data_IF_495382477912
#
_entry.id   IF_495382477912
#
_cell.length_a   1.000
_cell.length_b   1.000
_cell.length_c   1.000
_cell.angle_alpha   90.00
_cell.angle_beta   90.00
_cell.angle_gamma   90.00
#
_symmetry.space_group_name_H-M   'P 1'
#
loop_
_entity.id
_entity.type
_entity.pdbx_description
1 polymer ?
#
# COMPACT_ATOMS: atom_id res chain seq x y z
N UNK A 1 19.23 -5.31 17.22
CA UNK A 1 18.97 -6.62 16.39
C UNK A 1 17.82 -8.05 17.73
N UNK A 2 18.91 -8.47 18.36
CA UNK A 2 18.32 -9.78 19.70
C UNK A 2 17.45 -9.19 20.12
N UNK A 3 17.42 -7.61 20.80
CA UNK A 3 15.94 -7.58 21.76
C UNK A 3 14.69 -6.92 21.07
N UNK A 4 14.86 -7.00 19.56
CA UNK A 4 13.90 -5.88 18.75
C UNK A 4 13.21 -6.43 17.53
N UNK A 5 14.52 -6.74 16.98
CA UNK A 5 14.08 -7.66 15.66
C UNK A 5 14.01 -8.99 15.25
N UNK A 6 15.17 -9.68 15.94
CA UNK A 6 14.31 -11.50 15.66
C UNK A 6 13.52 -11.53 16.93
N UNK A 7 13.22 -10.45 18.05
CA UNK A 7 12.01 -11.34 19.16
C UNK A 7 10.67 -10.96 18.09
N UNK A 8 10.90 -9.16 17.12
CA UNK A 8 9.60 -9.00 17.11
C UNK A 8 8.96 -9.91 16.06
N UNK A 9 9.27 -10.96 15.57
CA UNK A 9 9.26 -12.10 14.46
C UNK A 9 8.34 -13.17 15.00
N UNK A 10 8.48 -13.15 16.38
CA UNK A 10 7.59 -13.60 17.56
C UNK A 10 5.99 -13.09 17.17
N UNK A 11 5.77 -11.80 16.91
CA UNK A 11 4.40 -11.56 17.09
C UNK A 11 3.68 -11.28 15.85
N UNK A 12 4.21 -12.01 14.93
CA UNK A 12 3.36 -12.93 13.98
C UNK A 12 2.75 -14.06 14.63
N UNK A 13 1.29 -14.14 14.54
CA UNK A 13 1.01 -15.72 15.12
C UNK A 13 1.33 -17.04 14.25
N UNK A 14 1.47 -16.65 12.86
CA UNK A 14 2.24 -17.29 12.12
C UNK A 14 3.55 -18.15 12.39
N UNK A 15 4.53 -17.33 13.07
CA UNK A 15 6.10 -17.20 12.89
C UNK A 15 5.74 -18.53 14.00
N UNK A 16 6.76 -20.03 13.69
CA UNK A 16 6.81 -21.28 14.05
C UNK A 16 8.09 -21.25 14.48
N UNK A 17 9.33 -19.90 13.93
CA UNK A 17 10.98 -20.64 13.83
C UNK A 17 11.18 -19.17 13.32
N UNK A 18 12.25 -18.58 14.19
CA UNK A 18 12.96 -17.89 13.31
C UNK A 18 15.01 -18.40 13.38
N UNK A 19 15.93 -18.38 12.21
CA UNK A 19 16.98 -18.61 11.88
C UNK A 19 17.90 -17.52 11.67
N UNK A 20 19.08 -17.29 12.41
CA UNK A 20 19.91 -16.14 11.98
C UNK A 20 21.58 -17.15 11.51
N UNK A 21 21.19 -16.48 10.04
CA UNK A 21 22.44 -17.30 9.52
C UNK A 21 23.85 -16.06 9.89
N UNK A 22 24.87 -16.67 9.54
CA UNK A 22 26.28 -15.86 9.97
C UNK A 22 26.38 -14.98 8.99
N UNK A 23 26.20 -16.02 7.89
CA UNK A 23 26.68 -15.24 6.11
C UNK A 23 25.83 -15.10 5.15
N UNK A 24 25.52 -14.25 4.79
CA UNK A 24 24.39 -14.46 3.29
C UNK A 24 24.43 -15.33 2.35
N UNK A 25 25.90 -16.01 2.55
CA UNK A 25 25.98 -16.91 1.36
C UNK A 25 25.16 -18.47 1.61
N UNK A 26 24.79 -18.37 2.58
CA UNK A 26 23.86 -19.34 3.64
C UNK A 26 22.32 -19.04 2.97
N UNK A 27 22.10 -18.38 2.71
CA UNK A 27 20.73 -17.88 2.22
C UNK A 27 20.34 -18.56 0.81
N UNK A 28 21.36 -18.75 -0.19
CA UNK A 28 21.11 -19.77 -1.24
C UNK A 28 19.84 -20.84 -0.97
N UNK A 29 20.26 -21.43 -0.40
CA UNK A 29 19.94 -22.80 -0.55
C UNK A 29 18.48 -22.97 0.18
N UNK A 30 18.27 -22.13 0.93
CA UNK A 30 16.84 -21.84 1.58
C UNK A 30 16.11 -20.87 0.29
N UNK A 31 16.13 -20.08 -0.06
CA UNK A 31 15.82 -19.58 -1.26
C UNK A 31 15.20 -20.11 -1.75
N UNK A 32 16.24 -21.30 -2.50
CA UNK A 32 16.09 -22.04 -3.87
C UNK A 32 14.58 -23.48 -3.41
N UNK A 33 14.80 -23.33 -2.29
CA UNK A 33 13.63 -24.16 -1.19
C UNK A 33 12.16 -23.31 -0.81
N UNK A 34 12.44 -22.31 -0.44
CA UNK A 34 11.08 -21.29 0.14
C UNK A 34 9.93 -21.40 -0.95
N UNK A 35 8.81 -21.70 -0.68
CA UNK A 35 7.49 -21.81 -1.03
C UNK A 35 6.92 -20.29 -1.30
N UNK A 36 7.84 -19.89 -0.04
CA UNK A 36 6.96 -18.19 -0.02
C UNK A 36 8.42 -17.34 0.75
N UNK A 37 8.40 -15.82 -0.30
CA UNK A 37 9.69 -15.36 -0.08
C UNK A 37 9.31 -13.96 -0.01
N UNK A 38 9.64 -13.11 0.89
CA UNK A 38 9.19 -12.03 1.38
C UNK A 38 10.07 -10.76 1.89
N UNK A 39 10.24 -9.62 1.15
CA UNK A 39 9.75 -9.23 0.26
C UNK A 39 9.81 -10.06 -1.60
N UNK A 40 8.61 -9.75 -1.89
CA UNK A 40 8.29 -10.67 -3.84
C UNK A 40 9.77 -10.15 -4.52
N UNK A 41 10.62 -11.08 -5.20
CA UNK A 41 10.97 -11.22 -5.77
C UNK A 41 12.81 -10.25 -4.86
N UNK A 42 12.87 -10.71 -4.09
CA UNK A 42 14.03 -10.42 -2.87
C UNK A 42 15.28 -11.49 -3.37
N UNK A 43 16.70 -11.45 -3.82
CA UNK A 43 17.56 -11.81 -3.24
C UNK A 43 18.64 -11.44 -2.83
N UNK A 44 19.94 -12.31 -2.22
CA UNK A 44 20.54 -11.59 -1.54
C UNK A 44 21.66 -10.66 -2.48
N UNK A 45 21.59 -10.84 -3.58
CA UNK A 45 22.47 -9.98 -4.53
C UNK A 45 21.65 -9.03 -5.12
N UNK A 46 20.34 -8.99 -4.76
CA UNK A 46 19.29 -7.69 -5.16
C UNK A 46 18.58 -7.48 -3.71
N UNK A 47 18.81 -6.83 -3.08
CA UNK A 47 18.06 -6.84 -1.47
C UNK A 47 17.00 -5.34 -1.62
N UNK A 48 15.61 -6.20 -1.78
CA UNK A 48 14.39 -4.97 -1.55
C UNK A 48 13.99 -4.59 -0.39
N UNK A 49 14.15 -3.35 -0.29
CA UNK A 49 13.45 -2.58 0.66
C UNK A 49 12.10 -2.24 0.52
N UNK A 50 11.24 -2.97 1.39
CA UNK A 50 9.52 -3.01 1.13
C UNK A 50 8.86 -2.35 2.38
N UNK A 51 8.52 -0.85 1.88
CA UNK A 51 7.94 -0.09 3.07
C UNK A 51 6.28 -1.16 2.96
N UNK A 52 6.22 -0.78 4.34
CA UNK A 52 4.82 -1.72 4.69
C UNK A 52 3.68 -1.06 4.57
N UNK A 53 3.27 -0.08 4.17
CA UNK A 53 2.21 0.75 4.54
C UNK A 53 1.28 1.03 2.88
N UNK A 54 1.87 0.98 1.57
CA UNK A 54 1.95 0.67 0.66
C UNK A 54 0.91 -0.55 0.33
N UNK A 55 1.90 -1.53 0.71
CA UNK A 55 1.55 -2.86 0.61
C UNK A 55 0.54 -2.88 1.59
N UNK A 56 -0.10 -2.83 2.66
CA UNK A 56 -1.01 -2.91 3.76
C UNK A 56 -2.48 -2.04 3.00
N UNK A 57 -2.37 -0.87 2.72
CA UNK A 57 -3.09 -0.04 1.51
C UNK A 57 -3.53 -1.20 0.34
N UNK A 58 -2.34 -1.79 -0.13
CA UNK A 58 -3.10 -2.44 -1.22
C UNK A 58 -4.20 -3.57 -0.75
N UNK A 59 -3.58 -4.32 0.43
CA UNK A 59 -4.36 -5.56 1.02
C UNK A 59 -5.60 -5.12 1.34
N UNK A 60 -5.88 -3.93 1.63
CA UNK A 60 -7.10 -3.33 2.38
C UNK A 60 -8.07 -2.79 1.63
N UNK A 61 -7.54 -2.48 0.27
CA UNK A 61 -8.03 -2.16 -1.08
C UNK A 61 -9.08 -3.39 -2.08
N UNK A 62 -7.82 -4.34 -1.50
CA UNK A 62 -8.59 -5.48 -2.33
C UNK A 62 -9.40 -6.66 -1.26
N UNK A 63 -9.52 -5.83 -0.24
CA UNK A 63 -10.72 -6.85 1.35
C UNK A 63 -10.28 -7.76 1.61
N UNK A 64 -8.70 -7.77 1.82
CA UNK A 64 -7.86 -8.63 2.94
C UNK A 64 -7.65 -8.22 4.25
N UNK A 65 -8.67 -9.25 5.34
CA UNK A 65 -8.03 -8.98 6.32
C UNK A 65 -6.46 -9.47 7.27
N UNK A 66 -6.02 -8.24 7.48
CA UNK A 66 -4.65 -8.07 7.99
C UNK A 66 -4.55 -8.75 9.27
N UNK A 67 -3.63 -9.62 9.60
CA UNK A 67 -3.26 -10.05 10.73
C UNK A 67 -2.85 -9.21 11.72
N UNK A 68 -3.40 -9.78 13.22
CA UNK A 68 -2.74 -9.03 14.35
C UNK A 68 -1.36 -9.68 14.88
N UNK A 69 -0.77 -8.51 15.16
CA UNK A 69 0.31 -8.79 16.11
C UNK A 69 -0.02 -9.26 16.79
N UNK A 70 0.67 -10.28 17.47
CA UNK A 70 0.57 -10.65 19.00
C UNK A 70 1.48 -11.59 19.80
N UNK A 71 1.70 -10.90 21.27
CA UNK A 71 2.75 -11.60 21.83
C UNK A 71 2.87 -13.45 22.03
N UNK A 72 3.75 -13.63 22.32
CA UNK A 72 3.33 -15.05 23.20
C UNK A 72 2.86 -15.07 24.26
N UNK A 73 2.04 -15.96 24.94
CA UNK A 73 1.12 -15.82 26.18
C UNK A 73 1.64 -15.81 27.55
N UNK A 74 3.42 -16.08 27.57
CA UNK A 74 3.76 -15.70 28.81
C UNK A 74 4.02 -14.26 28.80
N UNK A 75 4.42 -13.49 28.03
CA UNK A 75 4.45 -12.33 28.05
C UNK A 75 3.07 -11.03 28.42
N UNK A 76 2.03 -12.11 27.92
CA UNK A 76 0.95 -11.44 28.41
C UNK A 76 0.77 -12.03 30.07
N UNK A 77 1.33 -13.18 30.68
CA UNK A 77 1.22 -12.92 31.74
C UNK A 77 2.40 -11.99 32.41
N UNK A 78 3.64 -12.32 32.21
CA UNK A 78 4.36 -11.10 32.82
C UNK A 78 4.19 -9.75 32.86
N UNK A 79 3.33 -9.27 31.79
CA UNK A 79 2.69 -8.07 31.45
C UNK A 79 1.95 -8.32 33.39
N UNK A 80 0.98 -9.10 32.90
CA UNK A 80 -0.24 -8.87 33.88
C UNK A 80 0.54 -9.39 35.81
N UNK A 81 1.33 -9.67 35.75
CA UNK A 81 2.26 -9.89 37.20
C UNK A 81 3.00 -8.40 37.23
N UNK A 82 3.79 -7.70 36.60
CA UNK A 82 3.77 -6.70 36.87
C UNK A 82 3.07 -5.55 37.04
N UNK A 83 1.77 -5.51 36.46
CA UNK A 83 1.00 -4.46 36.53
C UNK A 83 -0.01 -4.62 38.07
N UNK A 84 -0.30 -5.73 38.43
CA UNK A 84 -0.71 -6.36 39.45
C UNK A 84 -0.39 -5.54 40.43
N UNK A 85 1.36 -5.59 40.74
CA UNK A 85 1.66 -4.98 41.74
C UNK A 85 1.97 -3.33 41.60
N UNK A 86 1.28 -2.45 40.68
CA UNK A 86 1.63 -1.28 40.54
C UNK A 86 0.26 -0.43 40.29
N UNK A 87 -1.13 -1.28 39.83
CA UNK A 87 -2.57 -0.15 39.89
C UNK A 87 -2.97 -1.15 40.49
N UNK A 88 -4.55 -0.46 40.79
CA UNK A 88 -5.60 -1.33 41.92
C UNK A 88 -6.69 -1.37 40.59
N UNK A 89 -7.60 -0.38 40.47
CA UNK A 89 -8.53 -0.22 39.72
C UNK A 89 -8.55 0.57 38.38
N UNK A 90 -7.19 1.27 38.46
CA UNK A 90 -7.15 2.66 37.46
C UNK A 90 -7.13 1.96 35.99
N UNK A 91 -7.53 2.77 35.14
CA UNK A 91 -7.27 2.87 33.77
C UNK A 91 -5.40 2.82 33.57
N UNK A 92 -5.12 2.29 32.77
CA UNK A 92 -4.05 2.15 32.01
C UNK A 92 -3.56 3.21 31.48
N UNK A 93 -2.70 3.93 31.65
CA UNK A 93 -2.41 4.73 30.03
C UNK A 93 -0.56 4.24 30.22
N UNK A 94 -0.20 4.05 28.89
CA UNK A 94 0.91 4.54 28.60
C UNK A 94 1.33 5.25 27.73
N UNK A 95 2.28 5.80 27.65
CA UNK A 95 3.21 7.21 27.37
C UNK A 95 4.41 6.92 26.76
N UNK A 96 4.63 6.93 25.53
CA UNK A 96 5.36 6.17 24.60
C UNK A 96 6.70 7.85 24.14
N UNK A 97 7.53 7.94 24.96
CA UNK A 97 8.40 9.37 24.72
C UNK A 97 9.65 8.83 23.51
N UNK A 98 9.63 10.03 22.47
CA UNK A 98 10.73 9.53 21.88
C UNK A 98 12.10 10.92 22.30
N UNK A 99 13.17 10.08 22.43
CA UNK A 99 14.10 11.12 22.87
C UNK A 99 15.61 10.77 22.26
N UNK A 100 15.79 10.59 21.07
CA UNK A 100 17.15 10.25 20.04
C UNK A 100 17.72 11.43 19.81
N UNK A 101 19.38 10.99 19.71
CA UNK A 101 19.85 12.56 19.37
C UNK A 101 19.81 12.90 17.81
N UNK A 102 19.22 12.24 17.23
CA UNK A 102 18.97 12.28 16.00
C UNK A 102 17.63 12.71 15.41
N UNK A 103 17.26 13.65 13.94
CA UNK A 103 16.13 14.19 13.56
C UNK A 103 14.92 14.64 14.93
N UNK A 104 16.10 15.43 15.98
CA UNK A 104 14.94 15.88 17.19
C UNK A 104 13.81 16.59 16.66
N UNK A 105 13.34 17.49 15.79
CA UNK A 105 12.24 17.64 15.35
C UNK A 105 11.01 17.09 15.94
N UNK A 106 11.35 15.23 15.77
CA UNK A 106 10.44 14.40 16.05
C UNK A 106 10.53 13.69 18.08
N UNK A 107 11.22 14.40 18.67
CA UNK A 107 11.23 14.45 19.93
C UNK A 107 10.04 14.71 20.78
N UNK A 108 9.43 13.82 21.58
CA UNK A 108 8.14 14.51 22.37
C UNK A 108 8.67 15.98 22.78
N UNK A 109 7.84 16.47 23.30
CA UNK A 109 7.98 17.83 23.75
C UNK A 109 7.45 17.70 25.46
N UNK A 110 8.70 17.27 25.89
CA UNK A 110 8.75 16.64 27.51
C UNK A 110 7.82 17.63 28.24
N UNK A 111 8.19 19.07 27.82
CA UNK A 111 7.36 20.49 28.78
C UNK A 111 5.75 19.91 28.59
N UNK A 112 4.97 19.94 27.82
CA UNK A 112 3.85 19.91 27.34
C UNK A 112 3.61 19.02 27.84
N UNK A 113 3.87 17.54 27.47
CA UNK A 113 3.62 16.62 28.16
C UNK A 113 3.17 16.63 29.73
N UNK A 114 4.22 16.93 30.10
CA UNK A 114 4.56 16.87 32.02
C UNK A 114 3.45 17.63 32.68
N UNK A 115 2.96 18.83 31.86
CA UNK A 115 1.41 19.40 31.93
C UNK A 115 0.34 19.24 31.88
N UNK A 116 0.56 18.20 30.92
CA UNK A 116 -1.15 17.62 30.35
C UNK A 116 -0.64 16.61 31.83
N UNK A 117 0.13 15.62 31.52
CA UNK A 117 0.09 14.03 32.66
C UNK A 117 -0.02 14.50 33.75
N UNK A 118 -0.12 15.50 34.49
CA UNK A 118 -0.37 16.35 35.77
C UNK A 118 -1.52 16.58 36.07
N UNK A 119 -2.55 16.80 35.11
CA UNK A 119 -3.60 17.09 35.15
C UNK A 119 -4.71 15.84 35.01
N UNK A 120 -4.37 14.81 35.19
CA UNK A 120 -4.37 13.30 34.88
C UNK A 120 -5.13 12.77 36.71
N UNK A 121 -6.42 12.38 36.77
CA UNK A 121 -6.43 12.02 37.90
C UNK A 121 -6.03 10.63 38.09
N UNK A 122 -5.15 10.82 39.38
CA UNK A 122 -4.50 9.47 39.80
C UNK A 122 -5.22 8.36 40.07
N UNK A 123 -6.78 8.47 40.93
CA UNK A 123 -7.79 7.78 40.71
C UNK A 123 -8.10 6.98 39.99
N UNK A 124 -7.99 7.50 38.76
CA UNK A 124 -8.85 6.80 37.78
C UNK A 124 -8.02 6.34 36.54
N UNK A 125 -6.71 6.85 36.46
CA UNK A 125 -5.46 6.62 35.77
C UNK A 125 -4.13 6.04 36.21
N UNK A 126 -3.59 5.12 35.75
CA UNK A 126 -2.62 4.80 36.04
C UNK A 126 -1.48 5.50 34.59
N UNK A 127 -0.69 6.17 34.72
CA UNK A 127 0.41 6.52 33.97
C UNK A 127 1.81 5.66 33.75
N UNK A 128 2.04 5.06 33.15
CA UNK A 128 3.79 4.18 33.18
C UNK A 128 4.33 4.67 31.70
N UNK A 129 5.07 5.08 31.64
CA UNK A 129 5.83 6.01 30.69
C UNK A 129 6.80 4.92 30.07
N UNK A 130 6.97 4.62 28.69
CA UNK A 130 8.13 4.27 28.05
C UNK A 130 9.38 4.90 27.47
N UNK A 131 10.57 4.60 28.36
CA UNK A 131 11.44 5.71 27.89
C UNK A 131 11.77 5.40 26.13
N UNK A 132 12.41 6.35 26.06
CA UNK A 132 13.70 6.37 24.55
C UNK A 132 14.46 4.97 25.04
N UNK A 133 14.77 4.03 23.65
CA UNK A 133 15.58 3.08 23.66
C UNK A 133 17.27 4.15 24.13
N UNK A 134 17.60 4.76 23.41
CA UNK A 134 18.92 5.69 23.78
C UNK A 134 19.00 6.45 25.22
N UNK A 135 17.91 7.04 25.65
CA UNK A 135 17.89 7.55 26.65
C UNK A 135 17.22 6.54 27.51
N UNK A 136 17.43 5.52 27.82
CA UNK A 136 16.73 4.39 28.74
C UNK A 136 16.57 5.25 30.05
N UNK A 137 17.30 5.30 30.57
CA UNK A 137 17.42 5.84 32.43
C UNK A 137 17.26 7.52 32.60
N UNK A 138 16.85 8.16 31.21
CA UNK A 138 16.70 9.32 31.16
C UNK A 138 15.05 9.73 31.93
N UNK A 139 14.74 10.54 33.18
CA UNK A 139 13.52 10.85 33.74
C UNK A 139 13.02 12.25 33.43
N UNK A 140 13.13 12.57 32.35
CA UNK A 140 12.38 14.03 31.46
C UNK A 140 11.30 14.17 31.55
N UNK A 141 10.36 13.77 32.02
CA UNK A 141 8.92 13.62 33.14
C UNK A 141 8.67 13.09 34.30
N UNK A 142 9.10 14.07 35.40
CA UNK A 142 9.09 13.49 37.00
C UNK A 142 7.62 13.17 37.71
N UNK A 143 7.98 12.22 38.47
CA UNK A 143 6.18 11.80 38.91
C UNK A 143 5.91 10.84 38.70
N UNK A 144 6.30 9.84 37.52
CA UNK A 144 6.18 9.13 36.56
C UNK A 144 6.70 7.35 37.27
N UNK A 145 5.81 6.35 36.86
CA UNK A 145 6.47 5.00 36.55
C UNK A 145 7.42 4.85 34.99
N UNK A 146 8.46 4.36 35.02
CA UNK A 146 8.88 4.21 33.81
C UNK A 146 8.67 2.52 33.73
N UNK A 147 9.01 2.53 32.93
CA UNK A 147 9.22 0.34 32.13
C UNK A 147 10.23 1.15 30.88
N UNK A 148 11.20 0.39 31.23
CA UNK A 148 12.39 0.20 30.19
C UNK A 148 12.34 -0.95 29.67
N UNK A 149 11.91 -2.25 30.42
CA UNK A 149 11.70 -3.39 29.42
C UNK A 149 10.88 -3.51 28.53
N UNK A 150 9.28 -2.29 28.38
CA UNK A 150 8.93 -1.87 26.99
C UNK A 150 9.90 -1.38 26.27
N UNK A 151 11.02 -0.67 26.67
CA UNK A 151 11.72 0.27 25.58
C UNK A 151 12.92 -0.98 25.10
N UNK A 152 13.24 -2.12 25.61
CA UNK A 152 13.97 -3.42 25.32
C UNK A 152 13.23 -4.34 24.70
N UNK A 153 12.46 -4.87 24.87
CA UNK A 153 11.66 -5.97 24.53
C UNK A 153 10.58 -5.90 24.07
N UNK A 154 10.49 -6.03 22.73
CA UNK A 154 8.93 -6.11 21.61
C UNK A 154 8.19 -6.82 21.91
N UNK A 155 8.35 -7.83 22.61
CA UNK A 155 7.00 -9.06 22.91
C UNK A 155 6.54 -8.54 24.61
N UNK A 156 7.65 -8.07 25.65
CA UNK A 156 6.65 -6.63 26.53
C UNK A 156 6.58 -6.35 26.36
N UNK A 157 6.77 -4.90 25.07
CA UNK A 157 6.03 -3.99 24.79
C UNK A 157 4.68 -3.91 24.29
N UNK A 158 4.60 -5.16 23.19
CA UNK A 158 3.56 -5.33 22.73
C UNK A 158 2.54 -5.88 23.77
N UNK A 159 2.26 -6.85 24.34
CA UNK A 159 1.68 -7.17 25.80
C UNK A 159 1.74 -5.67 26.62
N UNK A 160 1.91 -5.00 27.09
CA UNK A 160 2.16 -4.00 28.09
C UNK A 160 1.05 -2.85 26.70
N UNK A 161 1.32 -2.94 25.25
CA UNK A 161 -0.01 -2.43 24.58
C UNK A 161 -1.37 -2.74 24.52
N UNK A 162 -1.20 -3.86 24.67
CA UNK A 162 -2.84 -4.58 24.57
C UNK A 162 -3.49 -4.47 25.45
N UNK A 163 -3.14 -4.63 26.94
CA UNK A 163 -3.33 -4.86 28.39
C UNK A 163 -3.75 -3.05 28.92
N UNK A 164 -3.10 -2.07 27.94
CA UNK A 164 -3.49 -0.74 28.23
C UNK A 164 -4.22 -0.25 27.29
N UNK A 165 -5.69 0.35 28.68
CA UNK A 165 -6.81 1.16 28.18
C UNK A 165 -6.75 2.21 27.02
N UNK A 166 -5.42 2.89 27.07
CA UNK A 166 -5.21 4.10 26.22
C UNK A 166 -3.62 4.20 25.77
N UNK A 167 -2.71 3.33 24.62
CA UNK A 167 -1.57 4.12 24.27
C UNK A 167 -1.33 5.10 23.78
N UNK A 168 -0.63 6.41 24.37
CA UNK A 168 -0.46 7.65 23.49
C UNK A 168 1.02 7.78 23.44
N UNK A 169 1.34 7.60 22.22
CA UNK A 169 2.51 7.69 21.54
C UNK A 169 3.58 8.89 20.78
N UNK A 170 4.22 9.20 20.33
CA UNK A 170 5.22 10.29 19.31
C UNK A 170 5.52 9.27 18.64
N UNK A 171 5.01 9.41 16.95
CA UNK A 171 5.29 8.92 15.90
C UNK A 171 6.42 8.11 15.69
N UNK A 172 7.01 7.09 15.87
CA UNK A 172 8.39 6.59 15.99
C UNK A 172 8.66 4.87 15.56
N UNK A 173 9.83 4.49 15.52
CA UNK A 173 10.05 3.10 15.03
C UNK A 173 9.50 1.73 15.98
N UNK A 174 8.89 2.09 17.03
CA UNK A 174 8.36 0.97 17.93
C UNK A 174 6.65 0.78 17.30
N UNK A 175 6.24 1.90 16.96
CA UNK A 175 4.84 2.42 16.77
C UNK A 175 4.00 1.43 16.11
N UNK A 176 4.65 0.89 15.20
CA UNK A 176 4.03 -0.82 14.62
C UNK A 176 3.55 -1.68 15.32
N UNK A 177 4.23 -2.12 16.47
CA UNK A 177 3.91 -2.45 17.24
C UNK A 177 2.48 -2.50 17.86
N UNK A 178 2.48 -1.27 18.36
CA UNK A 178 1.06 -0.72 18.94
C UNK A 178 0.03 -0.82 17.60
N UNK A 179 -0.12 -0.52 16.34
CA UNK A 179 -0.76 -0.12 15.37
C UNK A 179 -1.65 -1.46 14.57
N UNK A 180 -0.30 -2.42 14.79
CA UNK A 180 -0.80 -3.82 14.43
C UNK A 180 -1.44 -4.52 15.42
N UNK A 181 -1.59 -4.44 16.97
CA UNK A 181 -1.68 -5.53 17.86
C UNK A 181 -3.12 -5.46 18.16
N UNK A 182 -3.72 -4.18 17.78
CA UNK A 182 -5.27 -4.04 17.88
C UNK A 182 -5.43 -3.07 19.34
N UNK A 183 -4.25 -2.49 19.71
CA UNK A 183 -3.86 -1.98 20.74
C UNK A 183 -5.09 -0.63 20.65
N UNK A 184 -5.95 0.41 21.65
CA UNK A 184 -6.02 1.33 21.48
C UNK A 184 -5.19 2.74 21.26
N UNK A 185 -5.13 3.45 20.52
CA UNK A 185 -3.58 4.37 20.40
C UNK A 185 -4.68 5.74 20.11
N UNK A 186 -3.49 6.70 20.76
CA UNK A 186 -3.53 8.53 20.10
C UNK A 186 -1.75 8.55 19.58
N UNK A 187 -1.61 8.92 18.45
CA UNK A 187 -0.77 9.17 17.95
C UNK A 187 -0.20 10.70 17.44
N UNK A 188 0.68 11.41 18.55
CA UNK A 188 0.48 12.92 18.00
C UNK A 188 2.23 12.92 17.55
N UNK A 189 2.22 14.40 17.02
CA UNK A 189 3.23 15.07 16.57
C UNK A 189 3.71 14.33 15.13
N UNK A 190 2.65 14.26 14.38
CA UNK A 190 2.54 13.04 13.14
C UNK A 190 3.20 14.22 11.98
N UNK A 191 2.98 16.12 12.07
CA UNK A 191 3.76 16.17 10.92
C UNK A 191 4.88 17.62 11.24
N UNK A 192 5.87 17.64 11.03
CA UNK A 192 6.95 18.86 10.93
C UNK A 192 7.98 18.45 9.45
N UNK A 193 8.89 19.42 9.68
CA UNK A 193 10.01 19.59 8.82
C UNK A 193 10.96 18.54 8.25
N UNK A 194 10.66 17.25 9.23
CA UNK A 194 11.64 16.09 8.91
C UNK A 194 10.94 15.67 7.93
N UNK A 195 12.04 15.00 7.13
CA UNK A 195 11.74 14.19 5.63
C UNK A 195 10.93 13.18 6.00
N UNK A 196 10.58 12.51 7.21
CA UNK A 196 9.96 11.16 7.96
C UNK A 196 8.52 11.38 8.29
N UNK A 197 8.13 13.10 8.14
CA UNK A 197 7.21 13.23 8.43
C UNK A 197 6.52 14.80 8.53
N UNK A 198 7.23 15.48 6.37
CA UNK A 198 6.46 16.39 6.13
C UNK A 198 5.26 15.73 5.66
N UNK A 199 4.33 16.68 5.00
CA UNK A 199 2.81 16.58 4.60
C UNK A 199 3.36 15.58 3.43
N UNK A 200 4.36 15.94 2.53
CA UNK A 200 4.51 14.82 1.34
C UNK A 200 4.68 13.61 1.79
N UNK A 201 5.24 13.49 3.13
CA UNK A 201 5.48 11.95 3.39
C UNK A 201 4.35 11.40 3.74
N UNK A 202 3.24 11.88 4.49
CA UNK A 202 1.80 11.50 4.89
C UNK A 202 1.29 11.31 3.79
N UNK A 203 1.35 12.12 2.33
CA UNK A 203 0.71 11.97 1.27
C UNK A 203 1.00 10.76 0.76
N UNK A 204 2.23 10.57 0.50
CA UNK A 204 2.50 9.49 -0.62
C UNK A 204 3.63 8.28 0.21
N UNK A 205 3.87 8.37 1.35
CA UNK A 205 4.04 6.97 2.17
C UNK A 205 3.10 6.37 2.83
N UNK A 206 2.57 7.31 4.13
CA UNK A 206 1.26 6.92 4.47
C UNK A 206 -0.02 6.61 3.93
N UNK A 207 -0.03 7.17 2.61
CA UNK A 207 -1.56 7.47 1.74
C UNK A 207 -2.62 8.49 2.58
N UNK A 208 -2.30 9.01 3.49
CA UNK A 208 -2.76 10.23 4.03
C UNK A 208 -3.20 11.66 3.82
N UNK A 209 -4.40 12.80 3.76
CA UNK A 209 -4.34 14.07 3.49
C UNK A 209 -4.39 14.52 5.17
N UNK A 210 -3.12 14.95 5.36
CA UNK A 210 -3.32 15.90 6.99
C UNK A 210 -4.15 17.02 7.08
N UNK A 211 -4.41 17.76 6.41
CA UNK A 211 -5.52 18.68 6.04
C UNK A 211 -6.78 18.33 6.09
N UNK A 212 -6.94 17.32 5.99
CA UNK A 212 -8.37 16.84 6.09
C UNK A 212 -8.40 16.16 7.48
N UNK A 213 -7.40 16.00 8.34
CA UNK A 213 -7.19 15.15 9.44
C UNK A 213 -7.49 13.39 9.37
N UNK A 214 -7.03 12.87 8.00
CA UNK A 214 -7.87 11.16 7.70
C UNK A 214 -6.76 10.67 9.07
N UNK A 215 -7.46 9.15 8.83
CA UNK A 215 -7.10 8.59 9.69
C UNK A 215 -6.41 7.11 8.56
N UNK A 216 -5.74 6.45 9.41
CA UNK A 216 -6.02 4.93 8.48
C UNK A 216 -7.14 4.25 8.13
N UNK A 217 -6.94 3.84 6.91
CA UNK A 217 -8.92 3.66 6.90
C UNK A 217 -8.61 2.19 7.13
N UNK A 218 -7.71 0.91 7.47
CA UNK A 218 -8.18 -0.02 7.92
C UNK A 218 -7.68 0.01 9.17
N UNK A 219 -7.55 1.22 10.34
CA UNK A 219 -7.38 0.88 11.41
C UNK A 219 -8.60 0.86 11.87
N UNK A 220 -8.96 0.27 13.66
CA UNK A 220 -10.18 0.67 14.34
C UNK A 220 -10.36 2.08 14.82
N UNK A 221 -11.75 2.20 15.16
CA UNK A 221 -11.95 3.88 15.42
C UNK A 221 -11.31 4.08 17.00
N UNK A 222 -11.16 3.21 17.43
CA UNK A 222 -10.13 3.68 18.71
C UNK A 222 -8.61 3.71 18.62
N UNK A 223 -8.25 3.68 17.49
CA UNK A 223 -6.59 4.32 16.81
C UNK A 223 -6.57 5.36 15.70
N UNK A 224 -5.85 6.52 16.84
CA UNK A 224 -6.22 7.64 16.17
C UNK A 224 -4.66 8.25 15.92
N UNK A 225 -5.06 8.97 15.25
CA UNK A 225 -3.83 9.94 14.76
C UNK A 225 -4.37 11.34 15.04
N UNK A 226 -3.73 12.17 16.28
CA UNK A 226 -3.64 13.21 16.91
C UNK A 226 -3.36 14.15 16.22
N UNK A 227 -3.96 15.05 14.86
CA UNK A 227 -3.25 16.13 14.20
C UNK A 227 -2.82 17.32 14.86
N UNK A 228 -1.75 17.77 14.25
CA UNK A 228 -1.58 19.33 14.72
C UNK A 228 -0.37 19.18 15.87
N UNK A 229 0.50 20.32 16.48
CA UNK A 229 1.27 20.20 16.95
C UNK A 229 1.36 19.61 18.28
N UNK A 230 2.28 19.38 19.29
CA UNK A 230 2.45 18.66 20.66
C UNK A 230 2.31 19.63 21.46
N UNK A 231 1.43 20.41 22.02
CA UNK A 231 0.79 21.31 22.67
C UNK A 231 -0.34 20.60 23.82
N UNK A 232 -0.11 21.46 24.97
CA UNK A 232 -1.03 21.04 26.34
C UNK A 232 -2.70 20.58 25.89
N UNK A 233 -2.72 21.91 25.08
CA UNK A 233 -3.72 22.25 25.14
C UNK A 233 -4.63 20.94 23.15
N UNK A 234 -3.71 20.41 22.78
CA UNK A 234 -3.89 19.66 21.94
C UNK A 234 -4.21 18.44 22.60
N UNK A 235 -2.72 18.40 23.44
CA UNK A 235 -3.00 16.70 24.29
C UNK A 235 -4.21 16.38 24.58
N UNK A 236 -4.56 17.62 25.75
CA UNK A 236 -6.10 17.43 26.13
C UNK A 236 -7.28 17.14 25.21
N UNK A 237 -7.29 18.18 24.50
CA UNK A 237 -8.44 18.12 23.35
C UNK A 237 -8.65 16.55 22.74
N UNK A 238 -7.66 16.51 22.29
CA UNK A 238 -7.53 14.77 21.94
C UNK A 238 -7.61 13.80 22.60
N UNK A 239 -7.18 13.67 23.90
CA UNK A 239 -7.50 12.72 25.23
C UNK A 239 -8.93 12.86 25.38
N UNK A 240 -9.16 14.27 25.65
CA UNK A 240 -10.96 13.94 26.37
C UNK A 240 -11.89 13.39 24.92
N UNK A 241 -11.64 14.15 23.58
CA UNK A 241 -12.31 13.65 22.44
C UNK A 241 -12.38 11.73 23.00
N UNK A 242 -11.14 11.44 22.87
CA UNK A 242 -10.99 9.70 22.86
C UNK A 242 -11.40 9.11 24.02
N UNK A 243 -11.81 9.83 25.48
CA UNK A 243 -12.42 9.08 26.57
C UNK A 243 -13.69 9.93 26.17
N UNK A 244 -14.21 10.44 26.15
CA UNK A 244 -15.85 10.88 25.47
C UNK A 244 -16.10 9.40 24.85
N UNK A 245 -15.20 9.07 23.61
CA UNK A 245 -16.23 8.15 22.81
C UNK A 245 -15.54 6.73 23.60
N UNK A 246 -15.15 6.83 24.04
CA UNK A 246 -14.50 5.28 24.66
C UNK A 246 -14.64 5.10 26.72
N UNK A 247 -15.49 5.76 27.04
CA UNK A 247 -15.15 5.68 28.57
C UNK A 247 -14.78 4.79 29.40
N UNK A 248 -14.89 3.52 28.44
CA UNK A 248 -14.73 1.88 28.95
C UNK A 248 -13.81 1.00 27.97
N UNK A 249 -12.89 0.31 28.22
CA UNK A 249 -12.42 -0.37 27.20
C UNK A 249 -13.29 -1.22 26.09
N UNK A 250 -13.52 -0.54 25.10
CA UNK A 250 -14.70 -1.16 23.65
C UNK A 250 -14.56 -2.42 23.55
N UNK A 251 -15.68 -3.21 23.71
CA UNK A 251 -16.27 -4.45 23.54
C UNK A 251 -15.55 -4.64 21.60
N UNK A 252 -15.11 -5.22 21.40
CA UNK A 252 -14.79 -5.76 19.88
C UNK A 252 -16.22 -6.64 19.71
N UNK A 253 -16.09 -6.65 18.07
CA UNK A 253 -15.43 -6.18 16.96
C UNK A 253 -15.83 -4.22 17.06
N UNK A 254 -14.86 -3.49 16.56
CA UNK A 254 -14.74 -2.06 16.12
C UNK A 254 -15.13 -2.05 15.08
N UNK A 255 -15.66 -0.83 14.31
CA UNK A 255 -15.37 -0.41 13.16
C UNK A 255 -14.07 0.39 12.96
N UNK A 256 -13.95 0.00 11.11
CA UNK A 256 -12.97 0.94 10.61
C UNK A 256 -13.24 2.28 10.32
N UNK A 257 -11.75 3.17 10.28
CA UNK A 257 -12.33 4.30 10.07
C UNK A 257 -12.82 4.58 8.53
N UNK A 258 -12.68 3.67 7.85
CA UNK A 258 -13.01 3.35 6.26
C UNK A 258 -12.23 4.56 5.45
N UNK A 259 -12.75 4.59 4.17
CA UNK A 259 -12.24 5.47 3.13
C UNK A 259 -12.84 7.03 4.01
N UNK A 260 -12.10 8.30 4.01
CA UNK A 260 -13.01 9.30 4.68
C UNK A 260 -13.34 10.26 3.94
N UNK A 261 -12.46 10.43 2.70
CA UNK A 261 -12.74 11.32 1.74
C UNK A 261 -12.31 11.27 0.51
N UNK A 262 -13.07 11.90 -1.20
CA UNK A 262 -12.55 11.68 -2.25
C UNK A 262 -11.06 11.66 -2.38
N UNK A 263 -10.20 13.01 -1.37
CA UNK A 263 -8.59 13.27 -1.60
C UNK A 263 -7.94 11.70 -1.11
N UNK A 264 -8.70 11.63 0.35
CA UNK A 264 -7.68 10.06 0.87
C UNK A 264 -8.03 8.86 0.09
N UNK A 265 -9.57 8.84 -0.75
CA UNK A 265 -9.40 7.48 -1.90
C UNK A 265 -8.67 8.05 -2.76
N UNK A 266 -8.15 9.15 -3.12
CA UNK A 266 -6.90 8.99 -4.04
C UNK A 266 -5.56 8.58 -4.18
N UNK A 267 -5.55 9.61 -2.91
CA UNK A 267 -3.87 8.62 -1.96
C UNK A 267 -3.75 7.57 -1.52
N UNK A 268 -5.04 6.87 -1.63
CA UNK A 268 -4.91 5.16 -1.33
C UNK A 268 -4.51 4.13 -2.63
N UNK A 269 -5.61 5.35 -4.37
CA UNK A 269 -5.51 4.41 -5.09
C UNK A 269 -3.80 4.19 -5.88
N UNK A 270 -3.17 5.59 -5.36
CA UNK A 270 -2.19 6.06 -6.18
C UNK A 270 -0.94 5.10 -5.64
N UNK A 271 -0.72 4.80 -4.23
CA UNK A 271 -0.17 4.39 -3.21
C UNK A 271 -0.35 3.16 -3.36
N UNK A 272 -1.22 2.22 -3.73
CA UNK A 272 -1.04 0.62 -4.21
C UNK A 272 -0.94 1.11 -5.77
N UNK A 273 -1.34 1.58 -6.62
CA UNK A 273 -0.37 1.46 -7.99
C UNK A 273 0.91 1.73 -8.24
N UNK A 274 1.37 2.33 -7.19
CA UNK A 274 2.57 2.51 -7.18
C UNK A 274 3.59 1.33 -6.87
N UNK A 275 2.88 0.81 -5.27
CA UNK A 275 3.17 -0.40 -4.80
C UNK A 275 3.17 -1.44 -6.13
N UNK A 276 2.32 -1.60 -6.68
CA UNK A 276 1.89 -2.96 -8.16
C UNK A 276 2.88 -2.39 -8.72
N UNK A 277 3.12 -1.48 -9.54
CA UNK A 277 4.23 -0.75 -10.43
C UNK A 277 5.28 -1.14 -10.23
N UNK A 278 5.96 -1.08 -9.30
CA UNK A 278 7.39 -1.05 -8.67
C UNK A 278 7.75 -2.21 -8.35
N UNK A 279 7.07 -3.36 -8.18
CA UNK A 279 6.87 -4.80 -7.77
C UNK A 279 6.30 -5.77 -9.05
N UNK A 280 5.20 -5.48 -10.16
CA UNK A 280 5.04 -6.47 -11.33
C UNK A 280 6.31 -6.95 -12.42
N UNK A 281 6.18 -7.65 -12.39
CA UNK A 281 7.15 -8.12 -13.66
C UNK A 281 6.14 -8.81 -14.68
N UNK A 282 6.27 -8.29 -15.77
CA UNK A 282 5.47 -8.66 -16.54
C UNK A 282 5.51 -10.48 -17.64
N UNK A 283 6.49 -10.66 -17.15
CA UNK A 283 6.71 -12.02 -17.44
C UNK A 283 6.58 -13.33 -16.28
N UNK A 284 6.06 -12.61 -15.43
CA UNK A 284 5.94 -13.37 -13.84
C UNK A 284 4.39 -12.16 -12.98
N UNK A 285 3.54 -12.17 -13.63
CA UNK A 285 2.12 -11.35 -13.26
C UNK A 285 1.72 -12.60 -12.38
N UNK A 286 1.37 -11.84 -11.00
CA UNK A 286 0.70 -12.96 -10.29
C UNK A 286 -0.85 -12.09 -10.19
N UNK A 287 -1.49 -12.80 -9.44
CA UNK A 287 -2.91 -12.90 -9.46
C UNK A 287 -3.39 -11.81 -8.11
N UNK A 288 -2.54 -11.25 -7.39
CA UNK A 288 -2.26 -10.43 -6.54
C UNK A 288 -2.30 -9.16 -7.42
N UNK A 289 -1.29 -9.01 -8.08
CA UNK A 289 -1.06 -7.62 -8.96
C UNK A 289 -2.60 -6.91 -10.01
N UNK A 290 -2.94 -7.92 -10.12
CA UNK A 290 -4.35 -7.93 -10.89
C UNK A 290 -5.07 -7.78 -10.27
N UNK A 291 -5.43 -8.30 -8.97
CA UNK A 291 -6.69 -7.84 -8.03
C UNK A 291 -6.28 -6.54 -7.36
N UNK A 292 -5.34 -6.15 -7.31
CA UNK A 292 -5.18 -4.83 -6.55
C UNK A 292 -5.25 -3.77 -7.63
N UNK A 293 -5.38 -4.13 -9.39
CA UNK A 293 -5.26 -3.33 -10.07
C UNK A 293 -7.38 -3.03 -9.97
N UNK A 294 -7.86 -4.34 -10.07
CA UNK A 294 -9.16 -4.03 -10.14
C UNK A 294 -9.93 -3.28 -9.17
N UNK A 295 -9.03 -3.83 -7.58
CA UNK A 295 -9.80 -3.04 -6.27
C UNK A 295 -9.57 -1.35 -6.62
N UNK A 296 -8.39 -1.10 -7.05
CA UNK A 296 -8.36 0.61 -7.60
C UNK A 296 -9.49 0.67 -8.74
N UNK A 297 -9.80 0.51 -9.63
CA UNK A 297 -10.74 0.50 -10.25
C UNK A 297 -11.88 0.29 -9.85
N UNK A 298 -12.47 -0.61 -9.47
CA UNK A 298 -13.86 -0.64 -8.45
C UNK A 298 -13.54 0.60 -7.41
N UNK A 299 -12.75 1.19 -7.02
CA UNK A 299 -12.73 2.03 -6.15
C UNK A 299 -13.05 3.78 -6.31
N UNK A 300 -11.96 3.35 -7.72
CA UNK A 300 -12.37 4.82 -8.58
C UNK A 300 -12.15 4.72 -9.89
N UNK A 301 -13.51 4.63 -10.68
CA UNK A 301 -13.35 4.31 -12.28
C UNK A 301 -13.11 5.17 -13.17
N UNK A 302 -12.71 6.41 -12.86
CA UNK A 302 -11.91 7.18 -13.82
C UNK A 302 -10.49 6.94 -13.16
N UNK A 303 -9.91 6.25 -12.46
CA UNK A 303 -8.31 6.24 -12.28
C UNK A 303 -7.93 5.21 -13.42
N UNK A 304 -7.87 6.55 -13.55
CA UNK A 304 -6.63 5.89 -15.50
C UNK A 304 -5.39 4.67 -15.32
N UNK A 305 -4.43 5.00 -14.33
CA UNK A 305 -3.57 4.67 -14.25
C UNK A 305 -3.50 2.99 -13.84
N UNK A 306 -4.80 2.72 -12.82
CA UNK A 306 -4.82 0.99 -12.95
C UNK A 306 -5.19 0.51 -14.01
N UNK A 307 -6.26 1.09 -14.95
CA UNK A 307 -6.53 0.77 -16.31
C UNK A 307 -5.89 0.50 -17.08
N UNK A 308 -4.52 1.21 -17.39
CA UNK A 308 -3.34 1.32 -18.61
C UNK A 308 -2.67 0.01 -17.96
N UNK A 309 -2.05 -0.02 -16.47
CA UNK A 309 -1.31 -1.03 -15.96
C UNK A 309 -1.82 -2.67 -16.39
N UNK A 310 -3.31 -2.77 -16.32
CA UNK A 310 -4.04 -3.84 -16.44
C UNK A 310 -4.42 -3.86 -17.74
N UNK A 311 -4.68 -3.22 -18.90
CA UNK A 311 -4.60 -3.34 -19.89
C UNK A 311 -3.21 -3.84 -20.53
N UNK A 312 -1.88 -3.15 -19.94
CA UNK A 312 -0.76 -4.10 -20.95
C UNK A 312 -0.66 -5.18 -20.40
N UNK A 313 -1.27 -5.78 -18.89
CA UNK A 313 -0.88 -7.01 -18.13
C UNK A 313 -1.87 -7.94 -19.19
N UNK A 314 -2.94 -7.46 -19.59
CA UNK A 314 -4.15 -8.21 -20.67
C UNK A 314 -3.25 -8.50 -21.96
N UNK A 315 -2.65 -7.41 -22.41
CA UNK A 315 -2.19 -7.35 -23.71
C UNK A 315 -0.74 -8.26 -23.92
N UNK A 316 -0.15 -8.62 -22.48
CA UNK A 316 1.17 -9.88 -22.20
C UNK A 316 0.72 -11.16 -21.59
N UNK A 317 -0.56 -11.28 -21.56
CA UNK A 317 -1.03 -12.36 -21.25
C UNK A 317 -2.03 -12.64 -22.61
N UNK A 318 -2.34 -12.19 -23.85
CA UNK A 318 -2.74 -12.44 -25.13
C UNK A 318 -4.24 -12.49 -24.77
N UNK A 319 -4.83 -11.80 -23.70
CA UNK A 319 -6.30 -11.25 -23.17
C UNK A 319 -6.42 -9.98 -23.82
N UNK A 320 -6.51 -10.00 -25.47
CA UNK A 320 -5.78 -8.84 -25.82
C UNK A 320 -7.46 -7.90 -26.13
N UNK A 321 -8.72 -8.79 -26.09
CA UNK A 321 -9.96 -8.43 -26.14
C UNK A 321 -10.29 -7.43 -24.89
N UNK A 322 -10.05 -8.03 -23.36
CA UNK A 322 -10.02 -7.22 -22.62
C UNK A 322 -8.92 -5.52 -22.22
N UNK A 323 -7.61 -6.05 -23.09
CA UNK A 323 -6.45 -5.19 -23.49
C UNK A 323 -7.42 -3.95 -24.38
N UNK A 324 -7.99 -4.26 -24.94
CA UNK A 324 -8.57 -3.33 -26.11
C UNK A 324 -9.68 -2.14 -25.32
N UNK A 325 -10.37 -3.10 -24.13
CA UNK A 325 -11.42 -2.41 -23.86
C UNK A 325 -10.95 -1.87 -23.07
N UNK A 326 -9.99 -1.89 -22.09
CA UNK A 326 -9.09 -1.24 -21.26
C UNK A 326 -8.49 0.25 -21.82
N UNK A 327 -8.44 -0.12 -22.92
CA UNK A 327 -7.43 1.06 -23.52
C UNK A 327 -8.26 1.96 -23.94
N UNK A 328 -9.82 1.50 -24.42
CA UNK A 328 -10.62 2.40 -24.65
C UNK A 328 -11.32 3.41 -23.92
N UNK A 329 -11.29 2.79 -22.61
CA UNK A 329 -11.50 3.63 -21.06
C UNK A 329 -10.68 4.62 -21.03
N UNK A 330 -9.23 4.18 -21.16
CA UNK A 330 -8.15 5.53 -20.87
C UNK A 330 -8.27 6.40 -22.20
N UNK A 331 -8.88 6.11 -23.57
CA UNK A 331 -8.98 7.04 -24.75
C UNK A 331 -9.86 8.08 -24.34
N UNK A 332 -10.73 7.41 -23.78
CA UNK A 332 -12.55 8.18 -23.59
C UNK A 332 -12.11 9.09 -21.97
N UNK A 333 -11.37 8.46 -21.34
CA UNK A 333 -11.22 9.26 -19.76
C UNK A 333 -10.08 10.41 -20.43
N UNK A 334 -8.83 10.36 -21.05
CA UNK A 334 -8.31 11.12 -21.37
C UNK A 334 -8.59 12.49 -22.28
N UNK A 335 -9.71 12.05 -22.79
CA UNK A 335 -10.43 13.20 -23.85
C UNK A 335 -11.50 13.85 -22.96
N UNK A 336 -11.95 13.88 -22.10
CA UNK A 336 -12.48 13.70 -20.96
C UNK A 336 -12.10 15.27 -19.93
N UNK A 337 -10.68 15.39 -20.21
CA UNK A 337 -10.23 15.93 -19.66
C UNK A 337 -8.83 15.59 -18.43
N UNK A 338 -9.41 14.38 -17.92
CA UNK A 338 -8.94 14.01 -16.85
C UNK A 338 -7.36 13.77 -16.75
N UNK A 339 -6.62 14.20 -15.97
CA UNK A 339 -5.52 14.43 -15.75
C UNK A 339 -5.06 14.34 -14.34
N UNK A 340 -4.06 13.08 -14.36
CA UNK A 340 -3.32 12.48 -13.23
C UNK A 340 -3.30 14.02 -12.07
N UNK A 341 -3.01 13.88 -10.93
CA UNK A 341 -2.29 14.75 -10.12
C UNK A 341 -0.89 13.91 -9.60
N UNK A 342 0.62 14.07 -10.56
CA UNK A 342 1.53 13.35 -9.94
C UNK A 342 1.81 13.46 -8.68
N UNK A 343 1.27 12.46 -8.03
CA UNK A 343 2.03 12.75 -6.33
C UNK A 343 3.13 11.12 -6.08
N UNK A 344 3.14 10.46 -7.20
CA UNK A 344 3.82 9.74 -6.79
C UNK A 344 6.20 9.75 -7.01
N UNK A 345 6.38 8.93 -6.74
CA UNK A 345 7.69 8.05 -7.13
C UNK A 345 8.11 7.49 -8.83
N UNK A 346 6.63 6.48 -9.11
CA UNK A 346 6.29 6.18 -10.51
C UNK A 346 6.59 7.19 -11.45
N UNK A 347 7.79 7.86 -11.86
CA UNK A 347 7.26 8.42 -13.72
C UNK A 347 6.32 7.37 -14.39
N UNK A 348 5.24 6.96 -14.82
CA UNK A 348 4.63 6.39 -15.74
C UNK A 348 5.28 7.84 -17.09
N UNK A 349 5.26 7.04 -18.13
CA UNK A 349 5.79 7.63 -19.13
C UNK A 349 4.34 8.71 -19.89
N UNK A 350 3.61 8.47 -18.95
CA UNK A 350 2.48 9.62 -19.35
C UNK A 350 1.72 9.73 -17.57
N UNK A 351 1.13 11.17 -18.04
CA UNK A 351 0.16 11.10 -17.03
C UNK A 351 -1.52 11.35 -17.40
N UNK A 352 -1.26 10.51 -18.32
CA UNK A 352 -2.36 10.04 -18.52
C UNK A 352 -3.53 11.25 -19.75
N UNK A 353 -2.84 12.43 -19.68
CA UNK A 353 -3.51 12.79 -20.43
C UNK A 353 -3.54 13.13 -21.83
N UNK A 354 -2.39 12.30 -22.23
CA UNK A 354 -1.88 12.36 -23.97
C UNK A 354 -2.84 10.87 -24.49
N UNK A 355 -3.98 11.11 -25.67
CA UNK A 355 -4.69 10.06 -25.92
C UNK A 355 -4.24 8.82 -26.86
N UNK A 356 -2.95 9.59 -27.44
CA UNK A 356 -1.96 9.11 -28.26
C UNK A 356 -1.83 7.96 -28.08
N UNK A 357 -0.95 7.80 -26.55
CA UNK A 357 -0.26 6.63 -26.55
C UNK A 357 -1.17 5.57 -25.79
N UNK A 358 -2.83 5.86 -25.70
CA UNK A 358 -3.37 4.46 -25.69
C UNK A 358 -4.19 3.91 -26.95
N UNK A 359 -4.08 4.83 -27.73
CA UNK A 359 -4.83 4.33 -28.81
C UNK A 359 -3.43 3.67 -29.78
N UNK A 360 -1.73 4.07 -29.62
CA UNK A 360 -0.94 3.05 -30.02
C UNK A 360 -1.01 1.68 -28.90
N UNK A 361 -1.00 1.77 -27.96
CA UNK A 361 -1.36 0.57 -27.02
C UNK A 361 -2.73 -0.25 -27.63
N UNK A 362 -3.77 -0.05 -27.58
CA UNK A 362 -4.79 -0.43 -28.21
C UNK A 362 -4.38 -1.18 -29.67
N UNK A 363 -4.00 -0.35 -30.82
CA UNK A 363 -3.32 -0.44 -32.11
C UNK A 363 -2.31 -1.95 -32.14
N UNK A 364 -1.81 -1.47 -31.47
CA UNK A 364 -0.50 -3.39 -30.85
C UNK A 364 -1.35 -4.17 -30.27
N UNK A 365 -2.52 -4.36 -29.83
CA UNK A 365 -2.75 -5.29 -28.78
C UNK A 365 -3.89 -5.80 -29.80
N UNK A 366 -4.78 -5.04 -31.07
CA UNK A 366 -5.27 -5.69 -32.25
C UNK A 366 -4.52 -6.17 -33.37
N UNK A 367 -3.15 -6.01 -33.59
CA UNK A 367 -2.28 -6.28 -34.07
C UNK A 367 -1.81 -8.15 -33.52
N UNK A 368 -1.54 -7.88 -32.66
CA UNK A 368 -1.25 -9.47 -31.86
C UNK A 368 -2.17 -10.39 -31.59
N UNK A 369 -4.10 -9.81 -32.08
CA UNK A 369 -4.73 -10.09 -31.67
C UNK A 369 -5.14 -10.77 -33.16
N UNK A 370 -4.23 -10.52 -34.38
CA UNK A 370 -4.24 -10.66 -36.03
C UNK A 370 -5.35 -9.90 -36.34
N UNK A 371 -5.99 -8.65 -35.52
CA UNK A 371 -7.18 -8.01 -36.56
C UNK A 371 -6.67 -6.80 -37.10
N UNK A 372 -6.04 -6.86 -38.18
CA UNK A 372 -5.10 -6.27 -39.10
C UNK A 372 -6.22 -5.25 -39.28
N UNK A 373 -7.36 -5.20 -39.47
CA UNK A 373 -8.19 -3.79 -39.92
C UNK A 373 -8.27 -3.30 -39.10
N UNK A 374 -8.96 -3.21 -37.47
CA UNK A 374 -8.78 -2.21 -36.27
C UNK A 374 -7.72 -1.82 -36.21
N UNK A 375 -6.36 -2.65 -36.26
CA UNK A 375 -4.98 -2.07 -35.79
C UNK A 375 -5.36 -0.80 -36.91
N UNK A 376 -4.97 -1.12 -38.01
CA UNK A 376 -4.56 0.07 -38.78
C UNK A 376 -5.80 1.23 -38.97
N UNK A 377 -7.07 1.22 -38.50
CA UNK A 377 -7.93 2.47 -38.33
C UNK A 377 -7.07 3.17 -37.43
N UNK A 378 -6.85 2.44 -36.18
CA UNK A 378 -6.32 3.75 -34.94
C UNK A 378 -4.66 4.05 -35.57
N UNK A 379 -4.34 3.55 -36.16
CA UNK A 379 -2.70 3.96 -36.65
C UNK A 379 -3.03 5.18 -37.66
N UNK A 380 -4.50 5.11 -38.42
CA UNK A 380 -4.83 6.00 -39.24
C UNK A 380 -5.04 7.57 -38.19
N UNK A 381 -6.17 6.61 -37.04
CA UNK A 381 -6.56 8.12 -36.19
C UNK A 381 -5.30 8.79 -35.73
N UNK A 382 -4.17 8.06 -35.17
CA UNK A 382 -2.77 8.43 -34.71
C UNK A 382 -1.85 9.54 -35.45
N UNK A 383 -1.95 9.16 -36.45
CA UNK A 383 -1.51 9.84 -38.26
C UNK A 383 -2.32 11.09 -37.84
N UNK A 384 -3.79 10.65 -37.76
CA UNK A 384 -4.19 12.41 -37.96
C UNK A 384 -4.36 13.18 -36.89
N UNK A 385 -3.56 13.07 -35.65
CA UNK A 385 -3.86 13.40 -34.64
C UNK A 385 -2.64 14.30 -34.26
N UNK A 386 -1.15 13.40 -34.86
CA UNK A 386 0.36 13.96 -35.07
C UNK A 386 0.92 13.51 -36.18
N UNK A 387 0.83 14.59 -37.46
CA UNK A 387 1.23 14.28 -38.70
C UNK A 387 2.88 14.49 -39.08
N UNK A 388 3.03 14.52 -38.09
CA UNK A 388 4.98 14.87 -37.80
C UNK A 388 5.49 13.32 -37.57
N UNK A 389 4.63 12.40 -36.84
CA UNK A 389 5.57 10.70 -36.31
C UNK A 389 5.62 10.22 -37.82
N UNK A 390 6.60 10.32 -38.15
CA UNK A 390 6.92 8.98 -39.29
C UNK A 390 6.83 7.95 -39.10
N UNK A 391 7.37 7.50 -37.93
CA UNK A 391 7.14 6.15 -37.56
C UNK A 391 5.89 5.76 -37.87
N UNK A 392 4.68 6.02 -37.26
CA UNK A 392 3.37 6.06 -37.57
C UNK A 392 2.90 5.75 -39.25
N UNK A 393 3.61 6.73 -40.18
CA UNK A 393 3.39 6.58 -41.67
C UNK A 393 3.98 4.86 -41.96
N UNK A 394 5.29 5.02 -41.70
CA UNK A 394 5.83 3.34 -42.25
C UNK A 394 4.85 2.41 -41.87
N UNK A 395 4.54 2.45 -40.19
CA UNK A 395 3.44 1.46 -39.65
C UNK A 395 2.14 1.06 -40.43
N UNK A 396 1.55 2.24 -40.63
CA UNK A 396 0.01 2.65 -41.82
C UNK A 396 0.32 1.76 -42.86
N UNK A 397 1.71 2.50 -43.97
CA UNK A 397 2.03 1.38 -44.90
C UNK A 397 2.33 -0.26 -45.25
N UNK A 398 3.18 -0.80 -43.49
CA UNK A 398 3.10 -1.82 -43.59
C UNK A 398 2.02 -2.85 -43.14
N UNK A 399 1.34 -2.69 -42.83
CA UNK A 399 -0.28 -3.27 -42.25
C UNK A 399 -1.07 -3.08 -43.87
N UNK A 400 -1.23 -1.97 -44.71
CA UNK A 400 -1.73 -1.80 -45.30
C UNK A 400 -1.35 -3.04 -46.39
N UNK A 401 -0.28 -2.73 -46.49
CA UNK A 401 0.31 -4.25 -47.75
C UNK A 401 0.15 -5.19 -47.20
N UNK A 402 0.63 -5.76 -45.89
CA UNK A 402 -0.45 -6.71 -45.61
C UNK A 402 -1.90 -7.24 -45.31
N UNK A 403 -2.55 -6.30 -45.26
CA UNK A 403 -3.83 -6.73 -45.88
C UNK A 403 -4.24 -6.77 -46.99
N UNK A 404 -3.79 -6.36 -48.11
CA UNK A 404 -4.02 -6.44 -49.31
C UNK A 404 -3.06 -8.09 -50.24
N UNK A 405 -2.11 -8.31 -49.26
CA UNK A 405 -1.84 -9.91 -49.73
C UNK A 405 -2.97 -10.49 -49.42
N UNK A 406 -3.38 -10.90 -47.82
CA UNK A 406 -4.47 -11.51 -47.34
C UNK A 406 -5.29 -11.55 -48.21
N UNK A 407 -5.93 -10.60 -48.74
CA UNK A 407 -6.91 -10.22 -49.60
C UNK A 407 -6.97 -11.23 -50.89
N UNK A 408 -5.76 -10.32 -51.51
CA UNK A 408 -5.26 -11.31 -53.01
C UNK A 408 -5.07 -12.78 -52.77
N UNK A 409 -4.10 -13.27 -51.48
CA UNK A 409 -4.22 -14.84 -50.58
C UNK A 409 -5.60 -15.34 -50.66
N UNK A 410 -6.40 -14.75 -50.04
CA UNK A 410 -8.38 -15.14 -50.37
C UNK A 410 -8.63 -15.12 -51.69
N UNK A 411 -8.64 -14.31 -52.38
CA UNK A 411 -8.55 -14.49 -53.41
C UNK A 411 -8.69 -15.71 -54.83
N UNK A 412 -7.60 -16.32 -54.28
CA UNK A 412 -6.98 -17.92 -54.89
C UNK A 412 -7.70 -18.29 -54.59
N UNK A 413 -8.10 -18.69 -52.84
CA UNK A 413 -8.49 -20.14 -52.52
C UNK A 413 -9.84 -19.91 -52.57
N UNK A 414 -10.68 -18.68 -52.96
CA UNK A 414 -12.24 -19.13 -53.24
C UNK A 414 -12.21 -19.13 -55.12
N UNK A 415 -11.37 -18.77 -55.93
CA UNK A 415 -11.60 -19.00 -57.39
C UNK A 415 -10.89 -20.73 -57.26
N UNK A 416 -10.31 -21.05 -56.46
CA UNK A 416 -9.83 -22.80 -56.60
C UNK A 416 -11.23 -23.61 -55.80
N UNK A 417 -11.93 -22.72 -55.06
CA UNK A 417 -13.36 -23.44 -54.80
C UNK A 417 -14.20 -23.39 -55.87
N UNK A 418 -14.42 -22.16 -56.68
CA UNK A 418 -15.52 -21.89 -57.47
C UNK A 418 -15.10 -22.64 -58.66
N UNK A 419 -13.78 -22.75 -58.98
CA UNK A 419 -13.04 -23.89 -60.20
C UNK A 419 -13.18 -25.23 -59.47
N UNK A 420 -13.16 -25.72 -58.67
CA UNK A 420 -13.91 -26.69 -57.93
C UNK A 420 -15.01 -27.42 -58.29
N UNK A 421 -16.31 -26.83 -58.28
CA UNK A 421 -17.50 -26.55 -58.22
C UNK A 421 -17.78 -26.82 -59.77
N UNK A 422 -17.08 -26.03 -60.80
CA UNK A 422 -17.32 -26.14 -61.93
C UNK A 422 -17.08 -27.54 -62.77
N UNK A 423 -16.01 -28.13 -62.37
CA UNK A 423 -15.60 -29.55 -63.20
C UNK A 423 -15.82 -30.77 -62.57
N UNK A 424 -16.94 -30.86 -62.50
CA UNK A 424 -18.28 -32.32 -62.28
C UNK A 424 -19.28 -31.91 -62.83
N UNK A 425 -19.48 -32.42 -64.25
CA UNK A 425 -20.18 -33.34 -65.16
C UNK A 425 -19.73 -32.97 -66.87
N UNK A 426 -19.04 -34.72 -66.65
CA UNK A 426 -18.92 -35.91 -67.48
C UNK A 426 -20.13 -36.06 -68.17
N UNK A 427 -20.46 -35.22 -69.28
CA UNK A 427 -21.63 -35.63 -70.48
C UNK A 427 -21.09 -36.82 -70.80
N UNK A 428 -21.89 -38.06 -70.55
CA UNK A 428 -21.30 -39.41 -71.51
C UNK A 428 -23.24 -39.84 -72.65
N UNK A 429 -22.83 -39.70 -73.97
CA UNK A 429 -23.63 -40.76 -74.64
C UNK A 429 -24.61 -41.46 -74.33
N UNK A 430 -25.58 -40.22 -75.20
CA UNK A 430 -26.40 -41.35 -76.37
C UNK A 430 -27.46 -40.35 -77.07
#
# INVERSE_FOLDING_TARGET
MRNVVIPACWLLPSCNGVSWLPSRDEISPILENAEHVFPRGYTPQRPINDYLRAGQTSAYLRGEKLTQLQEPPEYTQMVSSFLANKMKSQKLITVTIRDAPYDDQRNTNLSEWSIFLRKLDPEEYKVIIIPDTFNLWSRGIKGFDYCEIASLNILFRTALYRQAYLNMLVAQGPCPAAFHSGSPILVFGPVNTDVASTKKWWQKIESLEPDEHNQYAMFKVNQRIAWGQETVENIEEEFNKFINDFSEIPKQPLEEHGIQSKRHSQLMCEAALEYTAEKIKFHQVIQEDIDTLEAIIKLDEKFIGAKHLLGMIASNMGQYETAVQLFDNCIELSNGGYRREIIGRVQFQSDGSNPIEYRLLKAEALEKANNLEMALQEYLKIREMDRENCGMSEKVLELDEKLKMIRKGCMFHDLNLVCFRMSNYPKCLR
#
